data_IF_593799105689
#
_entry.id   IF_593799105689
#
_cell.length_a   1.000
_cell.length_b   1.000
_cell.length_c   1.000
_cell.angle_alpha   90.00
_cell.angle_beta   90.00
_cell.angle_gamma   90.00
#
_symmetry.space_group_name_H-M   'P 1'
#
loop_
_entity.id
_entity.type
_entity.pdbx_description
1 polymer ?
#
# COMPACT_ATOMS: atom_id res chain seq x y z
N UNK A 1 -9.88 -11.86 -0.18
CA UNK A 1 -9.39 -11.42 0.65
C UNK A 1 -7.89 -11.52 0.52
N UNK A 2 -7.32 -9.87 0.95
CA UNK A 2 -5.80 -10.40 0.43
C UNK A 2 -5.16 -10.76 1.77
N UNK A 3 -3.66 -11.69 1.34
CA UNK A 3 -3.03 -12.19 2.16
C UNK A 3 -1.49 -11.02 2.59
N UNK A 4 -1.35 -11.42 3.36
CA UNK A 4 0.03 -11.21 3.74
C UNK A 4 1.20 -10.93 2.63
N UNK A 5 1.20 -11.57 2.08
CA UNK A 5 1.74 -11.06 0.61
C UNK A 5 1.67 -10.33 -0.16
N UNK A 6 0.12 -10.33 -0.35
CA UNK A 6 -0.14 -8.98 -1.45
C UNK A 6 -0.63 -7.91 -0.61
N UNK A 7 -0.90 -7.61 1.00
CA UNK A 7 -0.79 -6.53 1.46
C UNK A 7 0.89 -5.70 1.47
N UNK A 8 1.72 -6.80 1.72
CA UNK A 8 3.30 -6.22 1.61
C UNK A 8 3.77 -5.98 -0.18
N UNK A 9 3.10 -6.82 -0.99
CA UNK A 9 3.52 -6.08 -2.54
C UNK A 9 2.57 -4.77 -2.53
N UNK A 10 1.63 -4.67 -2.05
CA UNK A 10 0.74 -3.59 -2.29
C UNK A 10 1.45 -2.02 -1.51
N UNK A 11 1.62 -2.47 -0.26
CA UNK A 11 2.69 -1.17 0.35
C UNK A 11 4.00 -1.04 -0.56
N UNK A 12 4.36 -1.97 -1.09
CA UNK A 12 5.69 -1.84 -1.93
C UNK A 12 5.70 -0.82 -2.95
N UNK A 13 4.22 -0.69 -3.55
CA UNK A 13 3.80 0.10 -4.53
C UNK A 13 3.27 1.51 -3.68
N UNK A 14 2.99 1.31 -2.92
CA UNK A 14 2.05 2.81 -2.19
C UNK A 14 3.33 3.50 -1.88
N UNK A 15 4.77 2.51 -1.37
CA UNK A 15 5.61 3.46 -0.49
C UNK A 15 6.97 4.01 -2.11
N UNK A 16 6.72 3.26 -3.22
CA UNK A 16 7.10 3.75 -4.30
C UNK A 16 6.50 5.18 -5.09
N UNK A 17 4.94 5.08 -4.63
CA UNK A 17 4.65 6.62 -5.33
C UNK A 17 4.85 7.72 -3.85
N UNK A 18 5.72 7.62 -2.98
CA UNK A 18 6.36 8.51 -1.86
C UNK A 18 5.07 8.87 -1.12
N UNK A 19 3.99 7.79 -1.15
CA UNK A 19 2.76 7.52 0.04
C UNK A 19 3.40 6.80 1.46
N UNK A 20 2.94 7.19 2.31
CA UNK A 20 3.21 6.83 3.54
C UNK A 20 2.35 6.27 4.69
N UNK A 21 2.83 5.27 5.35
CA UNK A 21 1.89 4.53 6.60
C UNK A 21 2.26 5.57 7.60
N UNK A 22 0.96 5.84 8.31
CA UNK A 22 1.01 6.63 9.66
C UNK A 22 0.61 5.93 10.90
N UNK A 23 1.25 5.78 11.57
CA UNK A 23 0.86 4.60 12.88
C UNK A 23 0.65 5.89 14.18
N UNK A 24 -1.00 5.45 14.39
CA UNK A 24 -1.71 6.16 15.01
C UNK A 24 -1.30 6.78 16.62
N UNK A 25 -0.61 5.19 16.85
CA UNK A 25 -0.27 5.59 18.68
C UNK A 25 0.92 6.68 18.59
N UNK A 26 1.91 7.14 17.70
CA UNK A 26 2.93 7.35 17.63
C UNK A 26 2.95 8.89 16.59
N UNK A 27 2.44 9.13 16.10
CA UNK A 27 2.26 10.48 14.83
C UNK A 27 3.29 10.01 13.95
N UNK A 28 3.22 8.73 13.63
CA UNK A 28 4.60 8.46 13.36
C UNK A 28 4.32 8.20 11.69
N UNK A 29 5.15 8.75 10.38
CA UNK A 29 4.82 8.52 9.58
C UNK A 29 6.17 7.27 8.83
N UNK A 30 6.04 6.49 8.39
CA UNK A 30 6.55 5.60 7.76
C UNK A 30 6.91 5.52 6.05
N UNK A 31 8.05 6.04 5.52
CA UNK A 31 8.02 5.74 4.37
C UNK A 31 9.46 5.19 3.74
N UNK A 32 9.81 4.25 3.58
CA UNK A 32 11.10 3.47 3.36
C UNK A 32 11.44 3.82 2.17
N UNK A 33 12.50 4.29 2.16
CA UNK A 33 13.63 4.83 0.72
C UNK A 33 15.11 4.03 0.86
N UNK A 34 15.48 3.16 -0.28
CA UNK A 34 14.81 2.84 -1.45
C UNK A 34 13.55 1.47 -1.11
N UNK A 35 12.59 1.27 -1.78
CA UNK A 35 11.51 0.09 -1.26
C UNK A 35 12.09 -0.96 -1.98
N UNK A 36 12.84 -0.85 -3.21
CA UNK A 36 13.27 -2.10 -4.51
C UNK A 36 14.77 -1.75 -4.16
N UNK A 37 15.82 -2.74 -3.99
CA UNK A 37 16.87 -2.48 -4.18
C UNK A 37 17.20 -3.96 -5.36
N UNK A 38 18.04 -3.74 -6.47
CA UNK A 38 18.23 -4.67 -7.36
C UNK A 38 17.15 -5.81 -7.70
N UNK A 39 15.85 -5.63 -7.36
CA UNK A 39 14.71 -6.25 -8.03
C UNK A 39 13.73 -7.03 -7.22
N UNK A 40 14.48 -6.70 -5.65
CA UNK A 40 13.97 -7.50 -4.31
C UNK A 40 13.73 -6.53 -3.59
N UNK A 41 13.15 -7.01 -2.80
CA UNK A 41 12.39 -5.90 -1.64
C UNK A 41 13.94 -5.14 -0.72
N UNK A 42 13.80 -3.49 -0.77
CA UNK A 42 14.89 -3.25 0.10
C UNK A 42 15.35 -4.02 1.62
N UNK A 43 16.41 -4.04 2.45
CA UNK A 43 16.59 -4.25 3.75
C UNK A 43 15.47 -2.62 4.15
N UNK A 44 15.48 -1.55 4.24
CA UNK A 44 14.77 -0.57 4.59
C UNK A 44 12.61 -0.71 4.49
N UNK A 45 12.79 -1.69 3.45
CA UNK A 45 11.26 -1.94 3.41
C UNK A 45 11.16 -3.14 4.13
N UNK A 46 12.23 -4.17 4.52
CA UNK A 46 11.92 -5.30 5.27
C UNK A 46 11.66 -4.34 6.79
N UNK A 47 12.75 -4.11 7.13
CA UNK A 47 12.62 -3.56 8.11
C UNK A 47 11.21 -2.51 8.76
N UNK A 48 10.50 -1.97 7.77
CA UNK A 48 9.57 -1.03 7.77
C UNK A 48 8.53 -1.64 8.21
N UNK A 49 8.76 -2.81 7.54
CA UNK A 49 7.64 -3.94 7.33
C UNK A 49 7.36 -5.10 8.47
N UNK A 50 8.57 -5.15 8.89
CA UNK A 50 8.69 -5.94 10.40
C UNK A 50 8.10 -4.73 11.64
N UNK A 51 8.55 -3.34 11.49
CA UNK A 51 8.10 -2.53 12.19
C UNK A 51 6.92 -2.35 12.21
N UNK A 52 5.73 -2.25 11.33
CA UNK A 52 4.34 -2.30 11.15
C UNK A 52 3.78 -3.44 11.56
N UNK A 53 4.13 -4.64 12.13
CA UNK A 53 3.72 -5.60 12.14
C UNK A 53 4.10 -5.99 13.76
N UNK A 54 4.98 -5.25 13.98
CA UNK A 54 4.99 -4.76 15.48
C UNK A 54 4.42 -4.00 16.52
N UNK A 55 4.32 -3.17 15.44
CA UNK A 55 3.55 -1.99 16.18
C UNK A 55 1.88 -2.42 16.40
N UNK A 56 1.35 -3.67 15.29
CA UNK A 56 -0.08 -3.81 15.31
C UNK A 56 -0.28 -3.27 13.68
N UNK A 57 -0.98 -4.10 12.92
CA UNK A 57 -1.38 -3.79 11.67
C UNK A 57 -2.82 -2.68 11.67
N UNK A 58 -3.66 -2.98 13.14
CA UNK A 58 -4.82 -2.26 13.35
C UNK A 58 -4.54 -0.99 13.30
N UNK A 59 -3.74 -0.47 13.94
CA UNK A 59 -2.81 0.73 14.19
C UNK A 59 -2.28 1.82 13.09
N UNK A 60 -1.84 1.22 12.33
CA UNK A 60 -0.91 1.67 11.05
C UNK A 60 -2.09 1.89 9.47
N UNK A 61 -2.61 3.06 9.43
CA UNK A 61 -3.27 4.04 8.35
C UNK A 61 -2.33 3.88 7.22
N UNK A 62 -2.92 4.07 6.09
CA UNK A 62 -2.39 4.29 4.93
C UNK A 62 -2.40 5.84 4.37
N UNK A 63 -1.34 6.72 4.28
CA UNK A 63 -1.93 8.40 4.25
C UNK A 63 -2.88 8.46 3.33
N UNK A 64 -3.58 9.64 3.94
CA UNK A 64 -4.93 9.86 2.85
C UNK A 64 -5.63 9.05 2.41
N UNK A 65 -5.86 7.88 3.48
CA UNK A 65 -6.91 7.36 3.97
C UNK A 65 -7.43 6.98 4.85
N UNK A 66 -8.56 6.62 5.57
CA UNK A 66 -9.13 6.57 6.84
C UNK A 66 -8.89 5.00 7.24
N UNK A 67 -8.28 4.36 6.29
CA UNK A 67 -7.90 2.45 6.37
C UNK A 67 -6.74 2.14 6.97
N UNK A 68 -6.95 0.97 7.98
CA UNK A 68 -5.83 0.63 8.65
C UNK A 68 -5.19 -0.58 7.60
N UNK A 69 -3.97 -1.15 8.32
CA UNK A 69 -3.84 -2.24 7.01
C UNK A 69 -4.48 -3.80 7.75
N UNK A 70 -4.45 -3.96 9.18
CA UNK A 70 -5.70 -5.14 9.81
C UNK A 70 -7.04 -5.10 9.08
N UNK A 71 -7.70 -3.97 8.61
CA UNK A 71 -8.83 -4.12 7.55
C UNK A 71 -8.20 -4.64 6.39
N UNK A 72 -7.20 -4.36 6.21
CA UNK A 72 -7.24 -4.83 4.65
C UNK A 72 -6.30 -6.22 4.63
N UNK A 73 -6.06 -6.93 5.61
CA UNK A 73 -5.88 -8.01 5.76
C UNK A 73 -7.30 -8.99 6.29
N UNK A 74 -7.54 -8.55 7.17
CA UNK A 74 -9.39 -9.27 7.38
C UNK A 74 -10.26 -9.45 6.82
N UNK A 75 -9.97 -9.47 5.42
CA UNK A 75 -11.11 -9.98 4.31
C UNK A 75 -12.14 -9.36 4.02
N UNK A 76 -12.51 -8.18 4.38
CA UNK A 76 -12.72 -7.13 4.06
C UNK A 76 -12.51 -5.91 2.56
N UNK A 77 -11.57 -6.84 1.64
CA UNK A 77 -10.97 -6.12 1.16
C UNK A 77 -10.46 -7.42 -0.23
N UNK A 78 -10.49 -6.78 -1.42
CA UNK A 78 -10.11 -7.58 -2.28
C UNK A 78 -8.75 -6.86 -3.44
N UNK A 79 -7.63 -7.18 -3.46
CA UNK A 79 -6.39 -6.75 -4.14
C UNK A 79 -6.81 -7.11 -5.54
N UNK A 80 -7.10 -5.93 -6.20
CA UNK A 80 -7.94 -6.31 -7.74
C UNK A 80 -6.67 -5.81 -8.43
N UNK A 81 -6.60 -5.65 -10.23
CA UNK A 81 -5.20 -4.84 -10.85
C UNK A 81 -6.35 -3.27 -11.35
N UNK A 82 -5.96 -2.35 -10.54
CA UNK A 82 -6.73 -1.37 -11.89
C UNK A 82 -6.68 -1.36 -13.02
N UNK A 83 -7.87 -1.49 -13.46
CA UNK A 83 -8.18 -1.37 -14.97
C UNK A 83 -7.72 -0.34 -15.54
N UNK A 84 -6.68 1.13 -15.15
CA UNK A 84 -6.61 1.60 -16.19
C UNK A 84 -4.79 1.90 -16.39
N UNK A 85 -4.10 1.01 -14.82
CA UNK A 85 -2.40 1.02 -14.77
C UNK A 85 -2.07 -0.30 -14.45
N UNK A 86 -3.10 -0.65 -14.28
CA UNK A 86 -2.72 -2.58 -14.14
C UNK A 86 -2.13 -2.59 -12.12
N UNK A 87 -2.05 -1.46 -11.94
CA UNK A 87 -1.41 -1.66 -9.92
C UNK A 87 -2.51 -1.86 -9.31
N UNK A 88 -1.56 -2.95 -8.22
CA UNK A 88 -2.95 -3.13 -7.46
C UNK A 88 -3.38 -2.11 -6.58
N UNK A 89 -4.96 -2.27 -6.85
CA UNK A 89 -5.68 -1.55 -6.14
C UNK A 89 -6.50 -2.54 -5.13
N UNK A 90 -6.53 -1.93 -3.56
CA UNK A 90 -7.51 -2.49 -2.60
C UNK A 90 -8.82 -1.87 -3.20
N UNK A 91 -10.06 -2.81 -2.80
CA UNK A 91 -11.29 -2.52 -3.48
C UNK A 91 -11.77 -3.20 -1.57
N UNK A 92 -13.10 -2.42 -1.50
CA UNK A 92 -14.21 -3.11 -0.48
C UNK A 92 -14.72 -3.87 -0.92
N UNK A 93 -14.90 -5.81 -0.47
CA UNK A 93 -15.99 -6.41 -0.60
C UNK A 93 -16.92 -6.21 -0.09
N UNK A 94 -17.86 -5.60 -1.30
CA UNK A 94 -19.01 -5.87 -0.62
C UNK A 94 -19.92 -4.36 -0.57
N UNK A 95 -19.43 -3.63 -0.94
CA UNK A 95 -19.79 -2.03 -0.65
C UNK A 95 -19.92 -0.99 -1.65
N UNK A 96 -20.04 0.08 -1.66
CA UNK A 96 -19.79 1.41 -2.48
C UNK A 96 -18.04 1.63 -3.07
N UNK A 97 -17.57 1.48 -4.14
CA UNK A 97 -16.08 1.71 -4.11
C UNK A 97 -15.67 3.15 -3.70
N UNK A 98 -15.26 2.95 -2.37
CA UNK A 98 -14.66 3.91 -1.84
C UNK A 98 -13.35 4.70 -2.62
N UNK A 99 -12.43 3.66 -3.47
CA UNK A 99 -11.11 3.80 -3.46
C UNK A 99 -10.69 4.45 -4.70
N UNK A 100 -10.21 5.57 -4.74
CA UNK A 100 -9.53 6.18 -5.96
C UNK A 100 -8.30 5.42 -6.03
N UNK A 101 -7.75 5.23 -7.31
CA UNK A 101 -6.44 4.45 -7.46
C UNK A 101 -5.53 4.94 -6.97
N UNK A 102 -4.57 4.67 -6.45
CA UNK A 102 -2.97 5.34 -5.35
C UNK A 102 -2.65 6.30 -6.44
N UNK A 103 -2.78 6.13 -7.84
CA UNK A 103 -2.55 6.98 -8.95
C UNK A 103 -3.67 7.91 -8.99
N UNK A 104 -5.00 8.26 -8.60
CA UNK A 104 -5.39 9.24 -9.14
C UNK A 104 -5.28 10.91 -8.42
N UNK A 105 -4.26 10.94 -7.46
CA UNK A 105 -4.14 12.05 -7.31
C UNK A 105 -2.57 12.47 -7.83
N UNK A 106 -1.83 11.84 -8.58
CA UNK A 106 -0.69 12.40 -9.39
C UNK A 106 -0.48 12.80 -9.93
N UNK A 107 0.46 13.73 -10.54
CA UNK A 107 0.31 14.88 -11.17
C UNK A 107 0.34 14.91 -12.88
N UNK A 108 0.69 13.68 -13.17
CA UNK A 108 1.59 13.02 -14.38
C UNK A 108 0.38 12.16 -14.79
N UNK A 109 -0.81 12.04 -13.90
CA UNK A 109 -1.90 11.10 -14.31
C UNK A 109 -2.57 11.39 -15.62
N UNK A 110 -2.85 10.87 -16.64
CA UNK A 110 -2.75 9.36 -16.53
C UNK A 110 -1.08 8.85 -17.30
N UNK A 111 -0.29 8.29 -15.86
CA UNK A 111 1.44 7.85 -16.36
C UNK A 111 0.82 6.40 -16.76
N UNK A 112 1.63 5.93 -18.01
CA UNK A 112 1.54 4.51 -19.21
C UNK A 112 3.01 3.70 -18.61
N UNK A 113 3.99 4.74 -17.89
CA UNK A 113 4.96 4.50 -17.76
C UNK A 113 5.33 4.23 -16.12
N UNK A 114 4.51 3.40 -15.60
CA UNK A 114 3.93 3.05 -14.74
C UNK A 114 4.89 1.68 -14.30
N UNK A 115 5.45 1.15 -13.10
CA UNK A 115 6.51 0.23 -13.08
C UNK A 115 5.59 -1.22 -12.93
N UNK A 116 5.54 -1.60 -14.20
CA UNK A 116 5.08 -3.13 -14.13
C UNK A 116 6.21 -3.91 -13.40
N UNK A 117 5.93 -4.53 -12.27
CA UNK A 117 6.63 -4.90 -11.52
C UNK A 117 6.74 -6.46 -11.99
N UNK A 118 7.28 -6.30 -13.30
CA UNK A 118 8.03 -7.94 -13.97
C UNK A 118 8.32 -9.35 -12.94
#
# INVERSE_FOLDING_TARGET
MATPAELRHYLACWFQLGKSVQVQQRGLSLCPSPVINHGQYSQAFEDCWQQLQLQGLGQCFLEGTGQSLAELLGGSWDVSDCARCAMPIVQKVGGLPEISCPCHDLPNWPNTELPALG
#
